data_IF_608300357352
#
_entry.id   IF_608300357352
#
_cell.length_a   1.000
_cell.length_b   1.000
_cell.length_c   1.000
_cell.angle_alpha   90.00
_cell.angle_beta   90.00
_cell.angle_gamma   90.00
#
_symmetry.space_group_name_H-M   'P 1'
#
loop_
_entity.id
_entity.type
_entity.pdbx_description
1 polymer ?
#
# COMPACT_ATOMS: atom_id res chain seq x y z
N UNK A 1 25.29 -4.36 24.87
CA UNK A 1 25.64 -4.13 23.47
C UNK A 1 24.84 -5.02 22.53
N UNK A 2 25.15 -6.63 22.70
CA UNK A 2 24.67 -7.91 22.26
C UNK A 2 23.03 -7.60 21.76
N UNK A 3 22.38 -7.14 22.44
CA UNK A 3 20.99 -7.33 22.73
C UNK A 3 20.54 -6.29 21.96
N UNK A 4 20.91 -5.29 21.37
CA UNK A 4 20.55 -4.22 20.00
C UNK A 4 21.01 -5.23 18.73
N UNK A 5 22.21 -5.56 18.45
CA UNK A 5 22.76 -6.36 17.36
C UNK A 5 21.55 -7.25 16.38
N UNK A 6 21.17 -8.11 18.09
CA UNK A 6 20.39 -9.29 17.90
C UNK A 6 18.76 -8.68 17.28
N UNK A 7 18.25 -8.06 17.86
CA UNK A 7 17.32 -7.45 17.88
C UNK A 7 16.82 -6.52 16.15
N UNK A 8 18.13 -5.92 15.93
CA UNK A 8 18.35 -5.39 14.45
C UNK A 8 18.31 -6.04 13.66
N UNK A 9 18.98 -7.58 13.97
CA UNK A 9 18.87 -8.05 12.72
C UNK A 9 17.50 -8.86 12.63
N UNK A 10 17.10 -9.44 14.05
CA UNK A 10 15.62 -9.97 13.61
C UNK A 10 14.74 -8.99 12.96
N UNK A 11 14.99 -7.78 13.47
CA UNK A 11 13.73 -6.82 12.79
C UNK A 11 14.11 -6.85 10.71
N UNK A 12 15.13 -6.94 10.89
CA UNK A 12 15.75 -6.64 9.77
C UNK A 12 15.30 -8.29 8.68
N UNK A 13 15.05 -9.53 9.49
CA UNK A 13 14.54 -10.44 8.40
C UNK A 13 13.36 -10.34 8.51
N UNK A 14 12.52 -9.60 9.87
CA UNK A 14 11.19 -10.24 9.53
C UNK A 14 10.55 -8.83 8.02
N UNK A 15 11.31 -7.40 8.24
CA UNK A 15 10.98 -6.99 7.16
C UNK A 15 11.20 -7.45 6.11
N UNK A 16 12.40 -8.16 5.99
CA UNK A 16 12.64 -8.52 4.43
C UNK A 16 11.91 -10.43 4.23
N UNK A 17 11.35 -10.39 4.90
CA UNK A 17 10.26 -11.46 4.80
C UNK A 17 9.11 -11.07 4.55
N UNK A 18 8.46 -10.22 5.22
CA UNK A 18 7.01 -9.64 4.75
C UNK A 18 7.27 -9.16 3.23
N UNK A 19 8.26 -7.99 3.05
CA UNK A 19 8.20 -7.36 1.72
C UNK A 19 8.45 -8.32 0.21
N UNK A 20 9.53 -9.27 0.73
CA UNK A 20 9.45 -10.26 -0.07
C UNK A 20 7.89 -11.06 -0.55
N UNK A 21 7.34 -11.47 0.68
CA UNK A 21 5.76 -12.30 0.46
C UNK A 21 4.56 -11.27 -0.24
N UNK A 22 4.82 -9.77 -0.51
CA UNK A 22 4.66 -9.10 -1.62
C UNK A 22 4.53 -8.60 -2.81
N UNK A 23 6.29 -9.55 -3.01
CA UNK A 23 6.92 -9.11 -4.24
C UNK A 23 6.51 -10.70 -4.72
N UNK A 24 6.64 -11.76 -4.09
CA UNK A 24 6.36 -13.55 -4.75
C UNK A 24 5.59 -13.38 -6.15
N UNK A 25 4.47 -12.46 -6.17
CA UNK A 25 3.45 -13.10 -7.35
C UNK A 25 4.14 -11.96 -8.73
N UNK A 26 5.25 -10.73 -8.35
CA UNK A 26 5.79 -10.36 -9.47
C UNK A 26 7.01 -11.10 -10.30
N UNK A 27 7.63 -12.05 -9.10
CA UNK A 27 9.11 -12.70 -9.45
C UNK A 27 8.84 -14.29 -9.65
N UNK A 28 7.56 -14.67 -10.08
CA UNK A 28 7.27 -15.99 -9.82
C UNK A 28 8.57 -17.33 -10.22
N UNK A 29 9.57 -16.41 -10.90
CA UNK A 29 10.39 -17.92 -11.09
C UNK A 29 11.81 -17.60 -10.07
N UNK A 30 11.37 -17.17 -8.60
CA UNK A 30 12.37 -16.84 -8.06
C UNK A 30 12.04 -17.77 -6.91
N UNK A 31 13.06 -18.37 -6.34
CA UNK A 31 12.47 -19.29 -5.02
C UNK A 31 12.03 -18.24 -4.01
N UNK A 32 10.92 -18.36 -3.17
CA UNK A 32 10.93 -16.84 -2.03
C UNK A 32 12.07 -16.97 -0.72
N UNK A 33 13.51 -17.81 -0.77
CA UNK A 33 14.60 -17.62 0.02
C UNK A 33 15.57 -16.48 -0.99
N UNK A 34 15.36 -17.05 -2.19
CA UNK A 34 16.31 -16.25 -2.48
C UNK A 34 15.72 -14.67 -2.81
N UNK A 35 14.35 -14.61 -3.13
CA UNK A 35 13.87 -13.36 -2.85
C UNK A 35 13.85 -12.45 -1.74
N UNK A 36 13.68 -12.94 -1.03
CA UNK A 36 14.17 -12.58 0.57
C UNK A 36 15.74 -12.09 1.11
N UNK A 37 16.36 -13.08 0.13
CA UNK A 37 17.87 -12.75 0.72
C UNK A 37 18.11 -11.13 -0.50
N UNK A 38 17.76 -11.52 -1.77
CA UNK A 38 17.79 -10.52 -2.23
C UNK A 38 17.45 -8.84 -1.90
N UNK A 39 16.10 -8.90 -1.57
CA UNK A 39 15.51 -7.89 -0.92
C UNK A 39 16.20 -7.50 0.63
N UNK A 40 16.65 -8.05 1.21
CA UNK A 40 17.17 -8.18 2.26
C UNK A 40 18.76 -7.38 2.19
N UNK A 41 19.59 -7.67 1.39
CA UNK A 41 20.57 -7.28 0.49
C UNK A 41 20.63 -6.03 -0.10
N UNK A 42 19.94 -5.45 -0.93
CA UNK A 42 19.74 -4.73 -2.08
C UNK A 42 18.79 -3.56 -1.34
N UNK A 43 18.08 -3.84 -0.26
CA UNK A 43 16.90 -2.71 -0.02
C UNK A 43 17.15 -2.34 1.20
N UNK A 44 16.36 -3.49 2.54
CA UNK A 44 15.91 -3.47 3.32
C UNK A 44 17.70 -3.10 4.45
N UNK A 45 18.63 -3.75 4.30
CA UNK A 45 19.63 -3.65 4.68
C UNK A 45 20.47 -1.97 4.40
N UNK A 46 20.80 -1.77 3.57
CA UNK A 46 20.89 -0.29 3.11
C UNK A 46 19.92 0.45 3.51
N UNK A 47 18.90 0.50 3.44
CA UNK A 47 17.71 1.44 4.45
C UNK A 47 17.36 1.35 5.50
N UNK A 48 17.99 0.48 6.36
CA UNK A 48 17.98 0.85 7.46
C UNK A 48 19.27 1.13 8.13
N UNK A 49 20.51 0.87 7.49
CA UNK A 49 21.62 1.30 7.77
C UNK A 49 21.80 3.31 7.51
N UNK A 50 20.88 3.31 6.40
CA UNK A 50 20.90 5.33 6.13
C UNK A 50 20.02 5.83 6.92
N UNK A 51 18.90 4.90 7.48
CA UNK A 51 18.18 5.71 8.76
C UNK A 51 19.17 5.70 9.94
N UNK A 52 19.63 4.68 10.46
CA UNK A 52 20.72 4.62 11.39
C UNK A 52 21.22 6.02 11.37
N UNK A 53 21.80 6.13 10.43
CA UNK A 53 22.95 7.30 10.49
C UNK A 53 22.62 8.95 10.22
N UNK A 54 21.45 8.85 9.95
CA UNK A 54 20.30 9.84 9.91
C UNK A 54 19.96 9.71 10.64
N UNK A 55 20.24 9.44 11.83
CA UNK A 55 19.34 9.44 13.05
C UNK A 55 17.76 9.93 13.11
N UNK A 56 16.94 9.43 11.93
CA UNK A 56 15.65 9.44 11.70
C UNK A 56 14.52 8.27 12.91
N UNK A 57 15.55 7.64 14.13
CA UNK A 57 14.84 6.79 14.65
C UNK A 57 14.08 7.53 15.26
N UNK A 58 13.02 8.49 15.02
CA UNK A 58 11.78 9.55 16.17
C UNK A 58 10.78 8.71 15.16
N UNK A 59 10.53 8.42 13.98
CA UNK A 59 9.39 8.83 13.32
C UNK A 59 9.54 7.21 13.06
N UNK A 60 8.13 6.54 13.55
CA UNK A 60 8.30 5.09 13.01
C UNK A 60 6.78 5.21 11.47
N UNK A 61 7.39 4.63 11.28
CA UNK A 61 6.41 4.61 9.61
C UNK A 61 5.64 3.11 9.66
N UNK A 62 4.33 3.31 9.06
CA UNK A 62 3.37 2.20 8.57
C UNK A 62 2.72 2.36 7.42
N UNK A 63 2.36 1.10 6.98
CA UNK A 63 1.68 1.10 5.63
C UNK A 63 0.60 0.46 6.37
N UNK A 64 -0.68 0.91 6.33
CA UNK A 64 -2.39 0.24 6.69
C UNK A 64 -2.97 0.41 5.26
N UNK A 65 -3.63 -1.09 4.68
CA UNK A 65 -4.30 -1.47 4.20
C UNK A 65 -5.91 -0.63 4.48
N UNK A 66 -6.78 -0.19 3.70
CA UNK A 66 -7.85 0.06 3.64
C UNK A 66 -8.66 -0.82 4.78
N UNK A 67 -9.47 -0.51 5.87
CA UNK A 67 -10.62 -1.02 7.06
C UNK A 67 -11.62 -1.97 6.20
N UNK A 68 -12.01 -3.03 6.82
CA UNK A 68 -13.25 -3.62 6.47
C UNK A 68 -14.35 -2.68 5.94
N UNK A 69 -14.69 -1.51 6.85
CA UNK A 69 -15.54 -0.16 6.75
C UNK A 69 -15.08 0.88 5.77
N UNK A 70 -14.02 0.32 4.88
CA UNK A 70 -13.80 1.89 3.71
C UNK A 70 -14.74 1.80 3.09
N UNK A 71 -15.82 1.26 2.59
CA UNK A 71 -16.82 1.38 1.86
C UNK A 71 -17.81 2.55 2.37
N UNK A 72 -17.85 2.55 3.80
CA UNK A 72 -18.72 3.85 4.13
C UNK A 72 -17.63 5.21 4.63
N UNK A 73 -16.06 5.18 4.43
CA UNK A 73 -15.61 6.24 4.76
C UNK A 73 -14.29 6.28 3.61
N UNK A 74 -14.99 6.50 2.67
CA UNK A 74 -14.25 7.45 1.00
C UNK A 74 -13.69 8.36 1.40
N UNK A 75 -14.26 9.45 2.14
CA UNK A 75 -12.99 10.51 2.60
C UNK A 75 -12.00 10.31 2.96
N UNK A 76 -11.41 9.41 3.70
CA UNK A 76 -10.33 9.17 4.16
C UNK A 76 -8.88 8.67 3.19
N UNK A 77 -9.44 8.16 2.10
CA UNK A 77 -8.75 7.30 1.11
C UNK A 77 -8.75 8.26 -0.55
N UNK A 78 -7.47 8.01 -1.05
CA UNK A 78 -7.26 8.69 -2.61
C UNK A 78 -8.74 7.68 -3.37
N UNK A 79 -9.79 7.91 -4.26
CA UNK A 79 -10.38 7.30 -5.12
C UNK A 79 -10.55 7.37 -6.16
N UNK A 80 -10.05 6.40 -6.56
CA UNK A 80 -9.75 6.25 -8.13
C UNK A 80 -11.36 5.83 -9.33
N UNK A 81 -12.00 6.83 -9.51
CA UNK A 81 -13.05 6.45 -10.60
C UNK A 81 -12.92 5.14 -11.64
N UNK A 82 -13.31 4.17 -11.74
CA UNK A 82 -13.05 3.41 -13.11
C UNK A 82 -13.48 3.73 -13.96
N UNK A 83 -15.16 4.70 -14.45
CA UNK A 83 -15.68 4.83 -15.04
C UNK A 83 -15.21 6.17 -15.24
N UNK A 84 -14.77 6.84 -14.45
CA UNK A 84 -13.83 8.36 -15.59
C UNK A 84 -12.25 7.80 -15.79
N UNK A 85 -12.01 6.79 -16.56
CA UNK A 85 -10.22 6.16 -16.60
C UNK A 85 -9.52 6.09 -15.57
N UNK A 86 -10.22 6.05 -14.24
CA UNK A 86 -9.09 5.96 -13.25
C UNK A 86 -8.90 7.40 -12.78
N UNK A 87 -9.57 8.30 -13.23
CA UNK A 87 -9.45 9.65 -12.54
C UNK A 87 -9.57 10.06 -11.02
N UNK A 88 -8.53 10.57 -10.40
CA UNK A 88 -9.09 10.78 -8.67
C UNK A 88 -10.14 11.26 -8.43
N UNK A 89 -11.06 11.14 -7.36
CA UNK A 89 -12.31 11.70 -7.10
C UNK A 89 -11.62 12.05 -5.94
N UNK A 90 -11.87 13.54 -5.11
CA UNK A 90 -11.42 13.98 -3.84
C UNK A 90 -12.99 13.99 -3.56
N UNK A 91 -13.22 13.26 -2.09
CA UNK A 91 -14.17 12.89 -1.38
C UNK A 91 -14.14 13.60 0.01
N UNK A 92 -13.00 14.71 0.37
CA UNK A 92 -12.69 14.95 1.13
C UNK A 92 -13.37 16.15 1.86
N UNK A 93 -14.25 16.27 2.73
CA UNK A 93 -15.07 17.13 3.27
C UNK A 93 -16.37 16.55 2.93
N UNK A 94 -17.35 15.65 2.03
CA UNK A 94 -18.61 15.00 1.99
C UNK A 94 -18.96 13.93 2.57
N UNK A 95 -19.95 14.35 3.29
CA UNK A 95 -20.82 13.44 4.30
C UNK A 95 -21.16 12.10 3.31
N UNK A 96 -21.19 11.23 4.46
CA UNK A 96 -21.75 9.66 3.29
C UNK A 96 -23.35 9.68 2.59
N UNK A 97 -24.42 10.88 3.37
CA UNK A 97 -25.64 10.62 2.83
C UNK A 97 -25.47 11.92 1.83
N UNK A 98 -24.15 12.63 1.35
CA UNK A 98 -24.03 13.63 0.18
C UNK A 98 -24.81 12.99 -1.19
N UNK A 99 -25.04 14.05 -1.97
CA UNK A 99 -25.74 13.93 -2.89
C UNK A 99 -24.21 13.67 -3.88
N UNK A 100 -23.34 14.00 -3.90
CA UNK A 100 -21.96 13.47 -4.39
C UNK A 100 -21.32 12.05 -4.28
N UNK A 101 -21.74 11.48 -3.41
CA UNK A 101 -21.69 9.95 -2.98
C UNK A 101 -22.36 8.98 -3.42
N UNK A 102 -24.12 9.15 -3.62
CA UNK A 102 -25.01 8.63 -4.00
C UNK A 102 -25.05 7.61 -4.93
N UNK A 103 -23.93 7.86 -6.03
CA UNK A 103 -23.95 6.85 -6.97
C UNK A 103 -21.98 6.43 -7.16
N UNK A 104 -21.82 6.30 -6.27
CA UNK A 104 -20.07 5.79 -5.77
C UNK A 104 -20.62 4.33 -5.08
N UNK A 105 -19.94 3.63 -5.70
CA UNK A 105 -19.69 2.48 -5.17
C UNK A 105 -18.08 1.93 -5.05
N UNK A 106 -17.66 1.64 -3.55
CA UNK A 106 -16.61 1.05 -3.33
C UNK A 106 -16.50 -0.32 -4.33
N UNK A 107 -15.41 -0.63 -4.54
CA UNK A 107 -15.20 -2.27 -5.48
C UNK A 107 -13.88 -3.03 -4.47
N UNK A 108 -12.80 -2.07 -4.60
CA UNK A 108 -11.67 -2.91 -3.60
C UNK A 108 -10.41 -1.80 -3.63
N UNK A 109 -9.43 -2.45 -2.38
CA UNK A 109 -8.46 -1.74 -2.28
C UNK A 109 -7.24 -2.13 -3.57
N UNK A 110 -6.95 -1.13 -3.66
CA UNK A 110 -5.41 -0.65 -4.65
C UNK A 110 -4.18 -0.69 -3.76
N UNK A 111 -4.14 0.13 -3.16
CA UNK A 111 -2.76 -0.05 -2.28
C UNK A 111 -3.02 0.73 -1.08
N UNK A 112 -1.84 0.21 0.08
CA UNK A 112 -2.07 1.04 1.50
C UNK A 112 -1.63 2.29 1.86
N UNK A 113 -1.93 2.78 2.66
CA UNK A 113 -1.62 4.34 2.63
C UNK A 113 -0.32 4.37 3.93
N UNK A 114 0.48 4.97 3.53
CA UNK A 114 1.85 5.44 4.49
C UNK A 114 1.35 6.57 5.13
N UNK A 115 1.80 6.48 6.91
CA UNK A 115 1.48 6.96 8.03
C UNK A 115 3.14 7.24 8.68
N UNK A 116 2.77 8.14 9.64
CA UNK A 116 4.27 8.80 10.58
C UNK A 116 3.61 8.95 11.94
N UNK A 117 4.02 8.02 12.94
CA UNK A 117 4.31 8.30 14.42
C UNK A 117 5.26 8.55 14.46
N UNK A 118 4.98 9.63 14.92
CA UNK A 118 6.11 10.85 15.50
C UNK A 118 6.36 10.23 17.09
N UNK A 119 7.76 11.05 17.68
CA UNK A 119 8.01 10.24 18.74
C UNK A 119 8.78 11.51 19.47
N UNK A 120 7.66 12.15 19.97
CA UNK A 120 8.73 13.34 21.00
C UNK A 120 8.30 13.33 22.32
N UNK A 121 9.84 13.52 22.98
CA UNK A 121 9.81 13.42 24.39
C UNK A 121 9.29 12.14 25.08
N UNK A 122 9.59 10.87 24.25
CA UNK A 122 9.29 9.56 24.57
C UNK A 122 7.28 9.02 24.35
N UNK A 123 6.62 10.13 23.59
CA UNK A 123 5.59 9.99 23.73
C UNK A 123 5.12 9.74 21.85
N UNK A 124 4.38 8.73 21.83
CA UNK A 124 4.01 8.74 20.47
C UNK A 124 2.81 9.42 19.83
N UNK A 125 3.30 10.47 19.19
CA UNK A 125 2.27 11.22 18.87
C UNK A 125 0.96 10.35 18.01
N UNK A 126 -0.16 11.13 17.55
CA UNK A 126 -0.98 10.57 16.43
C UNK A 126 -0.25 10.46 15.15
N UNK A 127 -0.92 9.15 14.75
CA UNK A 127 -0.60 8.81 13.04
C UNK A 127 -0.80 10.03 12.44
N UNK A 128 -0.19 10.67 11.59
CA UNK A 128 -0.51 11.13 10.38
C UNK A 128 -0.23 10.96 9.06
N UNK A 129 -0.89 10.96 8.41
CA UNK A 129 -0.96 10.07 6.82
C UNK A 129 -0.03 11.39 6.28
N UNK A 130 1.36 10.21 5.47
CA UNK A 130 1.93 11.03 4.55
C UNK A 130 1.19 10.99 3.21
N UNK A 131 0.86 9.87 2.60
CA UNK A 131 -0.03 9.12 1.28
C UNK A 131 -1.29 8.65 2.05
N UNK A 132 -2.12 8.99 1.25
CA UNK A 132 -3.45 7.94 2.31
C UNK A 132 -3.72 7.16 1.13
N UNK A 133 -4.14 5.99 1.80
CA UNK A 133 -4.36 4.65 0.91
C UNK A 133 -5.62 4.97 -0.38
N UNK A 134 -5.03 4.05 -1.34
CA UNK A 134 -6.07 4.16 -2.67
C UNK A 134 -6.79 2.84 -2.54
N UNK A 135 -8.27 3.07 -2.84
CA UNK A 135 -9.51 2.63 -3.63
C UNK A 135 -10.01 2.68 -4.55
N UNK A 136 -10.79 1.79 -5.36
CA UNK A 136 -11.18 1.71 -6.46
C UNK A 136 -12.27 2.47 -5.89
N UNK A 137 -13.15 2.79 -6.81
CA UNK A 137 -14.63 3.00 -7.13
C UNK A 137 -14.84 3.70 -8.55
N UNK A 138 -16.64 2.86 -8.45
CA UNK A 138 -17.09 3.04 -9.28
C UNK A 138 -18.22 4.46 -9.30
N UNK A 139 -18.10 5.75 -10.05
CA UNK A 139 -18.97 6.90 -9.55
C UNK A 139 -19.24 7.22 -10.73
N UNK A 140 -20.64 6.45 -11.37
CA UNK A 140 -21.39 7.07 -12.69
C UNK A 140 -22.61 6.07 -12.84
N UNK A 141 -23.85 6.47 -13.39
CA UNK A 141 -24.36 5.25 -14.28
C UNK A 141 -23.91 4.67 -15.27
N UNK A 142 -23.14 4.86 -15.72
CA UNK A 142 -22.87 4.58 -17.49
C UNK A 142 -21.93 3.49 -16.98
N UNK A 143 -22.01 2.52 -17.64
CA UNK A 143 -21.41 1.27 -17.72
C UNK A 143 -19.57 1.49 -18.26
N UNK A 144 -18.96 0.71 -17.47
CA UNK A 144 -17.35 0.74 -18.02
C UNK A 144 -17.12 -0.23 -19.25
N UNK A 145 -16.91 0.94 -19.94
CA UNK A 145 -16.03 0.25 -21.13
C UNK A 145 -15.18 -0.55 -21.11
N UNK A 146 -15.27 -2.02 -20.89
CA UNK A 146 -14.62 -2.69 -21.40
C UNK A 146 -13.26 -2.57 -22.15
N UNK A 147 -12.42 -2.17 -21.99
CA UNK A 147 -10.79 -2.21 -22.69
C UNK A 147 -9.64 -3.40 -22.49
N UNK A 148 -9.29 -4.13 -23.62
CA UNK A 148 -8.57 -5.26 -23.36
C UNK A 148 -8.09 -5.07 -22.15
N UNK A 149 -7.60 -5.74 -20.99
CA UNK A 149 -6.65 -5.51 -20.04
C UNK A 149 -5.66 -6.37 -20.23
N UNK A 150 -4.77 -6.23 -19.28
CA UNK A 150 -3.33 -6.97 -19.59
C UNK A 150 -3.54 -8.50 -18.53
N UNK A 151 -4.63 -8.51 -18.13
CA UNK A 151 -5.07 -9.91 -17.76
C UNK A 151 -5.64 -10.84 -18.89
N UNK A 152 -6.85 -9.88 -19.62
CA UNK A 152 -7.23 -10.21 -21.37
C UNK A 152 -5.71 -10.75 -22.12
N UNK A 153 -4.98 -9.88 -22.55
CA UNK A 153 -3.89 -9.81 -22.81
C UNK A 153 -2.95 -11.37 -22.95
N UNK A 154 -2.71 -11.41 -21.16
CA UNK A 154 -1.49 -12.57 -20.91
C UNK A 154 -2.79 -13.86 -21.29
N UNK A 155 -4.02 -13.48 -20.80
CA UNK A 155 -4.52 -14.81 -20.99
C UNK A 155 -4.93 -15.37 -22.21
N UNK A 156 -4.83 -14.32 -23.58
CA UNK A 156 -4.83 -14.75 -25.10
C UNK A 156 -3.59 -15.16 -25.24
N UNK A 157 -2.17 -14.75 -24.47
CA UNK A 157 -0.60 -14.83 -25.17
C UNK A 157 -0.84 -16.67 -24.18
N UNK A 158 -1.27 -16.66 -23.50
CA UNK A 158 -0.76 -18.26 -22.69
C UNK A 158 -2.10 -19.34 -23.61
N UNK A 159 -3.01 -19.21 -24.77
CA UNK A 159 -4.03 -19.83 -25.39
C UNK A 159 -3.17 -20.31 -26.21
N UNK A 160 -2.03 -19.36 -26.95
CA UNK A 160 -1.40 -19.84 -28.44
C UNK A 160 -0.03 -20.41 -28.36
N UNK A 161 0.14 -20.65 -27.21
CA UNK A 161 1.40 -21.95 -27.02
C UNK A 161 0.99 -23.17 -26.17
#
# INVERSE_FOLDING_TARGET
QKSFKSRRESYIYLISKDLSSYLIPIFPKISPLELQNSVRKAVVQPAADLAHRLHTSVNVFWLKWPLKTASTRLEVYECFNLADGGRVIDLSGTSPESPSRRNIRYLFDIAPGLFVERVEGGRKLPLKAICRPKVLIHGSENQVTHRATLLTWLYSATRDG
#
